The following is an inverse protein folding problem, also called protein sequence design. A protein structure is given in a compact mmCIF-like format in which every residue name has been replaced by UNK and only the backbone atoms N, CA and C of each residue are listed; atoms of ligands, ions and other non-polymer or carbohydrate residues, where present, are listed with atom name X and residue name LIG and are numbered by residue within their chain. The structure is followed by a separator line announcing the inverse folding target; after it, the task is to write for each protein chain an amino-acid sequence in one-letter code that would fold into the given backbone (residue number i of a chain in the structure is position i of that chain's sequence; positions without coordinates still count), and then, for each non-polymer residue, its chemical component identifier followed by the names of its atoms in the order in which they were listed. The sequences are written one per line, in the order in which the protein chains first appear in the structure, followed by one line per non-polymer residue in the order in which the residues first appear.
data_IF_315641608050
#
_entry.id   IF_315641608050
#
_cell.length_a   1.000
_cell.length_b   1.000
_cell.length_c   1.000
_cell.angle_alpha   90.00
_cell.angle_beta   90.00
_cell.angle_gamma   90.00
#
_symmetry.space_group_name_H-M   'P 1'
#
loop_
_entity.id
_entity.type
_entity.pdbx_description
1 polymer ?
#
# COMPACT_ATOMS: atom_id res chain seq x y z
N UNK A 1 7.95 -22.04 -24.71
CA UNK A 1 8.72 -22.34 -23.44
C UNK A 1 7.91 -21.80 -22.12
N UNK A 2 6.67 -21.94 -21.73
CA UNK A 2 5.76 -21.08 -20.81
C UNK A 2 6.72 -20.84 -19.69
N UNK A 3 7.11 -19.38 -19.21
CA UNK A 3 7.76 -19.48 -17.60
C UNK A 3 6.58 -19.97 -16.71
N UNK A 4 6.80 -21.13 -15.60
CA UNK A 4 6.36 -21.48 -15.05
C UNK A 4 6.90 -20.26 -13.74
N UNK A 5 5.78 -19.53 -13.62
CA UNK A 5 5.79 -18.57 -12.09
C UNK A 5 6.16 -19.80 -10.98
N UNK A 6 7.27 -19.34 -10.33
CA UNK A 6 7.59 -20.26 -9.38
C UNK A 6 7.31 -19.60 -7.83
N UNK A 7 7.31 -20.20 -6.75
CA UNK A 7 6.86 -19.87 -5.29
C UNK A 7 7.95 -19.15 -4.76
N UNK A 8 9.32 -18.39 -5.14
CA UNK A 8 10.28 -17.57 -5.30
C UNK A 8 9.88 -16.34 -5.74
N UNK A 9 9.58 -16.42 -7.21
CA UNK A 9 9.45 -14.93 -7.75
C UNK A 9 8.12 -14.49 -7.27
N UNK A 10 6.91 -15.30 -6.76
CA UNK A 10 5.75 -14.63 -6.44
C UNK A 10 6.25 -14.00 -4.62
N UNK A 11 7.20 -14.75 -3.99
CA UNK A 11 7.74 -14.23 -2.61
C UNK A 11 8.60 -12.69 -2.97
N UNK A 12 9.10 -12.55 -4.30
CA UNK A 12 9.91 -11.77 -4.33
C UNK A 12 8.97 -9.85 -4.90
N UNK A 13 7.97 -10.47 -5.40
CA UNK A 13 7.06 -9.50 -5.79
C UNK A 13 6.79 -9.13 -4.65
N UNK A 14 6.32 -9.89 -4.03
CA UNK A 14 5.42 -9.34 -2.61
C UNK A 14 6.38 -8.68 -1.45
N UNK A 15 7.51 -9.12 -1.45
CA UNK A 15 8.39 -8.25 -0.63
C UNK A 15 8.64 -6.66 -0.89
N UNK A 16 8.72 -6.67 -2.65
CA UNK A 16 8.99 -5.53 -3.28
C UNK A 16 7.89 -4.81 -3.02
N UNK A 17 6.29 -5.26 -3.02
CA UNK A 17 5.09 -4.69 -2.75
C UNK A 17 5.21 -3.99 -1.25
N UNK A 18 5.38 -4.84 -0.22
CA UNK A 18 5.64 -4.48 0.73
C UNK A 18 6.47 -3.51 0.95
N UNK A 19 7.95 -3.42 0.98
CA UNK A 19 8.67 -2.34 1.06
C UNK A 19 8.08 -1.13 0.14
N UNK A 20 7.82 -1.28 -0.48
CA UNK A 20 6.69 -0.16 -1.47
C UNK A 20 5.71 0.88 -0.52
N UNK A 21 4.73 -0.13 -0.09
CA UNK A 21 4.31 0.25 0.72
C UNK A 21 4.50 0.82 2.28
N UNK A 22 4.61 0.39 2.90
CA UNK A 22 5.92 1.07 3.93
C UNK A 22 6.10 2.43 3.33
N UNK A 23 7.01 2.78 2.13
CA UNK A 23 7.38 4.41 1.77
C UNK A 23 5.84 5.00 1.59
N UNK A 24 5.13 4.54 0.88
CA UNK A 24 3.80 5.00 0.50
C UNK A 24 3.01 5.39 2.24
N UNK A 25 3.16 4.63 3.11
CA UNK A 25 2.14 4.95 4.76
C UNK A 25 3.21 5.75 5.34
N UNK A 26 4.24 6.26 4.74
CA UNK A 26 5.00 7.46 5.44
C UNK A 26 4.77 8.78 4.80
N UNK A 27 4.41 8.63 2.90
CA UNK A 27 3.80 9.92 2.42
C UNK A 27 2.30 10.17 3.14
N UNK A 28 1.87 9.09 3.55
CA UNK A 28 0.33 9.37 3.97
C UNK A 28 0.45 9.76 5.35
N UNK A 29 1.43 9.70 6.37
CA UNK A 29 1.23 10.14 7.28
C UNK A 29 2.07 11.89 7.14
N UNK A 30 2.47 11.65 6.44
CA UNK A 30 3.26 13.55 5.97
C UNK A 30 1.66 13.92 5.89
N UNK A 31 0.52 13.52 4.70
CA UNK A 31 -0.31 14.54 4.10
C UNK A 31 -1.21 14.60 5.57
N UNK A 32 -1.12 13.70 6.20
CA UNK A 32 -2.61 13.85 7.78
C UNK A 32 -2.02 14.41 8.48
N UNK A 33 -0.89 14.66 8.76
CA UNK A 33 0.15 15.84 9.43
C UNK A 33 -0.18 17.21 8.94
N UNK A 34 0.33 17.19 7.79
CA UNK A 34 -0.17 18.52 6.98
C UNK A 34 -1.94 19.15 7.20
N UNK A 35 -2.60 17.91 6.98
CA UNK A 35 -3.94 18.26 7.14
C UNK A 35 -4.57 18.42 8.72
N UNK A 36 -3.59 18.26 9.71
CA UNK A 36 -3.81 18.71 10.90
C UNK A 36 -2.89 20.42 11.37
N UNK A 37 -2.02 20.03 10.65
CA UNK A 37 -1.13 21.72 11.11
C UNK A 37 -2.81 22.92 9.81
N UNK A 38 -3.03 22.15 8.92
CA UNK A 38 -4.32 23.46 8.90
C UNK A 38 -4.82 23.88 9.87
N UNK A 39 -5.63 22.48 10.78
CA UNK A 39 -6.21 23.16 11.76
C UNK A 39 -5.73 23.66 13.14
N UNK A 40 -4.78 23.96 13.11
CA UNK A 40 -4.04 24.52 14.21
C UNK A 40 -3.86 26.17 13.78
N UNK A 41 -3.64 26.50 12.37
CA UNK A 41 -3.83 27.80 11.77
C UNK A 41 -4.99 29.17 12.24
N UNK A 42 -4.70 29.70 12.29
CA UNK A 42 -5.82 31.05 12.71
C UNK A 42 -6.42 31.74 10.94
N UNK A 43 -6.11 31.13 9.89
CA UNK A 43 -6.06 31.73 8.94
C UNK A 43 -7.50 30.33 8.24
N UNK A 44 -8.06 30.81 7.69
CA UNK A 44 -9.13 29.52 6.91
C UNK A 44 -8.28 29.66 5.55
N UNK A 45 -8.54 27.98 5.69
CA UNK A 45 -7.78 26.98 4.82
C UNK A 45 -8.96 25.87 3.83
N UNK A 46 -10.14 26.11 4.21
CA UNK A 46 -11.22 25.22 4.25
C UNK A 46 -10.85 23.94 2.79
N UNK A 47 -10.81 24.77 1.79
CA UNK A 47 -10.37 24.39 0.39
C UNK A 47 -9.62 23.71 0.13
N UNK A 48 -8.13 23.92 0.69
CA UNK A 48 -7.25 22.88 0.79
C UNK A 48 -7.01 21.99 2.10
N UNK A 49 -7.74 22.11 3.01
CA UNK A 49 -8.02 21.14 3.83
C UNK A 49 -8.76 19.96 3.35
N UNK A 50 -9.99 20.36 2.39
CA UNK A 50 -10.96 18.96 1.83
C UNK A 50 -10.50 18.66 0.84
N UNK A 51 -9.49 19.53 0.08
CA UNK A 51 -8.91 18.77 -1.06
C UNK A 51 -7.91 17.76 -0.63
N UNK A 52 -7.04 17.95 0.57
CA UNK A 52 -6.43 17.24 1.41
C UNK A 52 -6.54 16.11 1.73
N UNK A 53 -7.90 16.48 2.50
CA UNK A 53 -8.81 15.40 3.22
C UNK A 53 -8.97 13.79 2.10
N UNK A 54 -9.68 14.65 1.12
CA UNK A 54 -10.01 13.96 -0.25
C UNK A 54 -8.98 12.89 -0.70
N UNK A 55 -7.64 13.34 -0.90
CA UNK A 55 -6.64 13.03 -1.13
C UNK A 55 -6.26 11.82 -0.62
N UNK A 56 -5.93 12.16 0.92
CA UNK A 56 -5.83 11.15 1.71
C UNK A 56 -7.08 9.82 1.84
N UNK A 57 -7.89 10.28 2.07
CA UNK A 57 -8.69 8.87 1.90
C UNK A 57 -9.07 7.81 0.21
N UNK A 58 -8.94 8.84 -0.26
CA UNK A 58 -8.33 8.07 -1.73
C UNK A 58 -6.57 7.28 -1.14
N UNK A 59 -5.81 7.68 -0.81
CA UNK A 59 -4.75 7.33 -0.68
C UNK A 59 -4.90 6.29 0.36
N UNK A 60 -5.66 6.43 1.53
CA UNK A 60 -5.90 4.96 2.53
C UNK A 60 -6.44 3.72 1.95
N UNK A 61 -7.36 3.56 1.18
CA UNK A 61 -7.92 2.68 -0.45
C UNK A 61 -6.86 2.30 -0.65
N UNK A 62 -6.01 3.56 -1.71
CA UNK A 62 -4.94 2.58 -2.26
C UNK A 62 -3.96 2.08 -1.57
N UNK A 63 -3.78 2.29 -0.17
CA UNK A 63 -2.77 1.34 0.54
C UNK A 63 -3.41 -0.01 0.93
N UNK A 64 -4.79 -0.21 1.74
CA UNK A 64 -5.33 -1.36 1.73
C UNK A 64 -5.51 -2.14 -0.12
N UNK A 65 -5.65 -1.71 -0.82
CA UNK A 65 -5.82 -2.41 -1.86
C UNK A 65 -4.43 -2.99 -2.34
N UNK A 66 -3.27 -2.53 -2.26
CA UNK A 66 -1.95 -3.27 -2.28
C UNK A 66 -1.76 -4.10 -1.22
N UNK A 67 -1.86 -4.20 -0.14
CA UNK A 67 -2.02 -4.55 0.97
C UNK A 67 -2.41 -6.02 0.60
N UNK A 68 -3.84 -6.23 -0.22
CA UNK A 68 -4.25 -6.79 -0.51
C UNK A 68 -4.04 -8.01 -1.74
N UNK A 69 -3.29 -7.02 -2.59
CA UNK A 69 -2.33 -8.01 -3.81
C UNK A 69 -1.32 -8.15 -2.92
N UNK A 70 -0.09 -7.78 -2.23
CA UNK A 70 0.55 -8.41 -1.36
C UNK A 70 0.26 -9.66 -0.74
N UNK A 71 -0.96 -9.82 0.15
CA UNK A 71 -1.70 -10.97 0.79
C UNK A 71 -1.63 -11.93 -0.52
N UNK A 72 -2.69 -11.33 -1.50
CA UNK A 72 -2.75 -12.64 -2.31
C UNK A 72 -1.68 -12.82 -3.06
N UNK A 73 -0.51 -12.43 -3.25
CA UNK A 73 1.16 -13.22 -3.67
C UNK A 73 1.56 -14.04 -2.53
N UNK A 74 1.85 -13.99 -1.25
CA UNK A 74 2.11 -14.67 -0.25
C UNK A 74 1.43 -15.70 0.02
N UNK A 75 -0.12 -16.13 -0.36
CA UNK A 75 -1.00 -16.82 -0.38
C UNK A 75 -0.73 -17.64 -1.38
N UNK A 76 -0.60 -17.48 -2.64
CA UNK A 76 -0.10 -17.91 -3.84
C UNK A 76 0.96 -18.67 -4.05
N UNK A 77 2.32 -18.17 -3.61
CA UNK A 77 3.43 -18.47 -3.44
C UNK A 77 3.50 -19.97 -2.13
N UNK A 78 2.84 -19.61 -0.69
CA UNK A 78 2.59 -20.96 -0.15
C UNK A 78 1.60 -22.02 -0.57
N UNK A 79 0.86 -22.21 -1.51
CA UNK A 79 0.04 -22.81 -2.16
C UNK A 79 1.25 -23.55 -3.18
N UNK A 80 1.83 -23.14 -4.53
CA UNK A 80 2.74 -23.56 -4.90
C UNK A 80 3.56 -24.49 -4.10
N UNK A 81 4.52 -23.64 -3.07
CA UNK A 81 5.04 -24.93 -2.44
C UNK A 81 4.49 -25.85 -1.77
N UNK A 82 3.72 -25.80 -0.81
CA UNK A 82 2.43 -27.03 -0.75
C UNK A 82 2.38 -28.18 -1.57
N UNK A 83 2.20 -27.79 -2.99
CA UNK A 83 1.64 -28.56 -4.25
C UNK A 83 3.19 -29.62 -4.65
N UNK A 84 4.53 -28.44 -4.10
CA UNK A 84 5.85 -29.42 -4.70
C UNK A 84 6.03 -30.20 -3.91
N UNK A 85 5.75 -30.01 -2.89
CA UNK A 85 6.22 -31.11 -1.64
C UNK A 85 5.29 -32.88 -1.22
N UNK A 86 4.25 -32.57 -2.18
CA UNK A 86 3.39 -33.85 -1.96
C UNK A 86 3.44 -34.38 -2.75
#
# INVERSE_FOLDING_TARGET
MEKRLTASHLKEIAEHIEDTREEYNELLLQVRKLIRDIDEQTIPMEKIKESLSGTYEQMKEYALFVESIEAFLKSSARNISANQDG
#
